data_IF_406306829446
#
_entry.id   IF_406306829446
#
_cell.length_a   1.000
_cell.length_b   1.000
_cell.length_c   1.000
_cell.angle_alpha   90.00
_cell.angle_beta   90.00
_cell.angle_gamma   90.00
#
_symmetry.space_group_name_H-M   'P 1'
#
loop_
_entity.id
_entity.type
_entity.pdbx_description
1 polymer ?
#
# COMPACT_ATOMS: atom_id res chain seq x y z
N UNK A 1 18.88 9.67 5.54
CA UNK A 1 18.97 7.93 5.38
C UNK A 1 17.90 7.38 4.53
N UNK A 2 18.65 6.37 3.90
CA UNK A 2 18.49 5.09 3.15
C UNK A 2 17.52 4.67 3.91
N UNK A 3 17.42 4.46 4.75
CA UNK A 3 16.29 3.53 6.32
C UNK A 3 15.43 4.27 6.08
N UNK A 4 15.10 5.48 6.06
CA UNK A 4 13.77 6.61 6.23
C UNK A 4 13.00 6.53 4.89
N UNK A 5 13.74 6.47 4.05
CA UNK A 5 13.35 6.29 2.77
C UNK A 5 12.66 4.73 2.46
N UNK A 6 12.80 3.84 2.66
CA UNK A 6 12.79 2.51 2.85
C UNK A 6 11.29 2.46 4.00
N UNK A 7 11.18 3.15 4.65
CA UNK A 7 10.26 3.41 5.99
C UNK A 7 8.66 3.78 5.08
N UNK A 8 9.05 4.87 4.30
CA UNK A 8 8.42 5.76 3.39
C UNK A 8 7.66 4.88 2.21
N UNK A 9 8.20 3.76 1.97
CA UNK A 9 7.64 2.64 0.77
C UNK A 9 8.02 3.24 -0.33
N UNK A 10 9.60 3.69 -0.28
CA UNK A 10 10.34 4.01 -1.74
C UNK A 10 11.32 2.86 -1.58
N UNK A 11 11.47 2.09 -3.36
CA UNK A 11 12.11 1.28 -3.86
C UNK A 11 13.44 1.41 -3.87
N UNK A 12 14.17 0.47 -3.59
CA UNK A 12 15.79 0.50 -3.52
C UNK A 12 16.27 1.71 -4.54
N UNK A 13 15.90 1.27 -6.25
CA UNK A 13 16.01 1.93 -7.24
C UNK A 13 15.54 3.69 -7.19
N UNK A 14 14.65 4.03 -6.60
CA UNK A 14 13.87 4.97 -6.37
C UNK A 14 15.02 5.73 -5.41
N UNK A 15 15.51 5.16 -4.22
CA UNK A 15 16.27 5.98 -3.46
C UNK A 15 17.73 6.21 -4.40
N UNK A 16 17.89 4.97 -4.84
CA UNK A 16 19.16 5.31 -6.05
C UNK A 16 18.85 6.47 -6.83
N UNK A 17 18.22 6.42 -7.66
CA UNK A 17 17.48 7.72 -8.37
C UNK A 17 17.58 8.82 -7.59
N UNK A 18 17.10 9.52 -6.32
CA UNK A 18 17.41 10.61 -5.99
C UNK A 18 18.50 11.01 -5.13
N UNK A 19 19.30 9.99 -5.20
CA UNK A 19 20.72 9.66 -4.77
C UNK A 19 21.73 10.61 -5.79
N UNK A 20 21.52 9.82 -6.82
CA UNK A 20 21.88 10.28 -8.09
C UNK A 20 21.80 12.06 -8.06
N UNK A 21 20.21 12.26 -8.01
CA UNK A 21 20.33 13.62 -8.67
C UNK A 21 20.65 14.42 -7.51
N UNK A 22 20.51 14.16 -6.21
CA UNK A 22 20.99 14.94 -5.39
C UNK A 22 22.90 15.28 -5.38
N UNK A 23 23.42 13.92 -5.55
CA UNK A 23 25.02 13.79 -6.01
C UNK A 23 25.35 14.73 -7.22
N UNK A 24 24.53 14.89 -8.43
CA UNK A 24 24.66 15.22 -9.26
C UNK A 24 24.88 17.14 -9.55
N UNK A 25 24.39 17.56 -8.43
CA UNK A 25 24.11 18.81 -7.62
C UNK A 25 23.35 19.92 -8.89
N UNK A 26 22.67 19.00 -9.53
CA UNK A 26 21.65 19.73 -10.36
C UNK A 26 20.00 19.58 -9.96
N UNK A 27 20.15 18.75 -8.84
CA UNK A 27 18.56 18.66 -8.93
C UNK A 27 17.84 20.11 -8.06
N UNK A 28 16.46 19.82 -8.20
CA UNK A 28 16.16 20.94 -7.36
C UNK A 28 15.03 20.53 -6.54
N UNK A 29 14.52 21.51 -5.80
CA UNK A 29 13.59 20.61 -4.86
C UNK A 29 12.16 20.50 -5.64
N UNK A 30 11.75 20.98 -6.58
CA UNK A 30 11.15 20.75 -7.36
C UNK A 30 10.36 19.49 -7.92
N UNK A 31 12.12 18.73 -8.68
CA UNK A 31 11.46 17.61 -8.91
C UNK A 31 11.96 16.56 -8.06
N UNK A 32 12.67 16.72 -6.76
CA UNK A 32 12.24 15.66 -5.51
C UNK A 32 10.94 16.19 -4.93
N UNK A 33 10.21 16.85 -5.45
CA UNK A 33 8.85 17.13 -4.68
C UNK A 33 7.89 15.97 -5.42
N UNK A 34 8.72 16.40 -6.53
CA UNK A 34 7.34 15.72 -7.87
C UNK A 34 7.81 14.34 -7.79
N UNK A 35 8.81 13.49 -7.30
CA UNK A 35 9.06 12.31 -7.20
C UNK A 35 8.06 11.88 -5.84
N UNK A 36 8.00 13.04 -4.90
CA UNK A 36 7.62 12.28 -3.79
C UNK A 36 5.77 12.43 -3.71
N UNK A 37 5.42 13.16 -5.00
CA UNK A 37 4.32 13.06 -4.95
C UNK A 37 4.23 11.90 -6.07
N UNK A 38 4.80 11.25 -6.61
CA UNK A 38 4.36 9.87 -7.10
C UNK A 38 3.96 8.97 -6.10
N UNK A 39 4.88 8.95 -4.88
CA UNK A 39 4.89 7.76 -3.67
C UNK A 39 3.55 8.04 -3.22
N UNK A 40 3.44 9.41 -2.75
CA UNK A 40 2.35 9.74 -2.07
C UNK A 40 1.08 9.22 -2.54
N UNK A 41 0.95 9.59 -4.13
CA UNK A 41 -0.26 8.95 -4.84
C UNK A 41 -0.23 7.85 -4.70
N UNK A 42 0.89 6.91 -4.82
CA UNK A 42 0.94 5.31 -4.70
C UNK A 42 0.19 4.87 -3.61
N UNK A 43 0.61 5.48 -2.43
CA UNK A 43 0.17 5.48 -0.86
C UNK A 43 -1.34 5.44 -0.76
N UNK A 44 -2.11 6.50 -1.29
CA UNK A 44 -3.07 6.78 -1.57
C UNK A 44 -4.29 5.49 -2.39
N UNK A 45 -3.39 5.46 -3.61
CA UNK A 45 -3.96 4.24 -3.82
C UNK A 45 -4.16 2.69 -2.99
N UNK A 46 -2.95 2.78 -2.60
CA UNK A 46 -2.87 1.30 -1.95
C UNK A 46 -3.82 1.64 -0.47
N UNK A 47 -4.15 2.82 0.07
CA UNK A 47 -4.84 3.36 1.15
C UNK A 47 -6.33 2.85 0.57
N UNK A 48 -6.66 3.23 -0.37
CA UNK A 48 -8.12 2.73 -0.77
C UNK A 48 -8.04 1.41 -1.47
N UNK A 49 -7.21 0.93 -1.87
CA UNK A 49 -7.23 -0.53 -1.84
C UNK A 49 -7.60 -1.73 -0.42
N UNK A 50 -6.95 -1.03 0.26
CA UNK A 50 -6.79 -1.93 1.55
C UNK A 50 -8.55 -1.58 2.56
N UNK A 51 -8.89 -0.05 2.11
CA UNK A 51 -10.39 -0.15 2.44
C UNK A 51 -11.22 -1.27 1.85
N UNK A 52 -11.27 -1.12 0.83
CA UNK A 52 -12.10 -2.31 0.11
C UNK A 52 -12.31 -3.53 0.57
N UNK A 53 -10.47 -4.09 1.19
CA UNK A 53 -10.79 -5.28 1.86
C UNK A 53 -10.96 -5.21 3.14
N UNK A 54 -11.00 -3.93 3.89
CA UNK A 54 -11.43 -3.92 5.29
C UNK A 54 -12.65 -4.01 5.22
N UNK A 55 -13.85 -3.84 3.95
CA UNK A 55 -14.90 -3.50 3.82
C UNK A 55 -15.56 -4.53 3.90
N UNK A 56 -15.08 -5.87 3.10
CA UNK A 56 -15.63 -7.12 2.15
C UNK A 56 -15.01 -7.87 4.05
N UNK A 57 -14.08 -7.66 4.38
CA UNK A 57 -14.20 -8.29 5.50
C UNK A 57 -14.48 -8.07 7.04
N UNK A 58 -14.92 -7.00 6.98
CA UNK A 58 -15.94 -6.97 7.84
C UNK A 58 -17.30 -7.46 7.57
N UNK A 59 -17.88 -7.09 6.36
CA UNK A 59 -19.11 -7.91 6.20
C UNK A 59 -19.33 -9.10 6.28
N UNK A 60 -17.80 -9.72 5.66
CA UNK A 60 -17.75 -11.36 6.11
C UNK A 60 -18.17 -11.86 7.35
N UNK A 61 -17.01 -10.87 8.36
CA UNK A 61 -17.36 -11.26 10.14
C UNK A 61 -18.69 -11.04 10.62
N UNK A 62 -19.23 -10.17 9.96
CA UNK A 62 -20.78 -9.35 10.02
C UNK A 62 -21.54 -10.85 10.14
N UNK A 63 -21.44 -11.31 9.17
CA UNK A 63 -22.33 -12.74 8.50
C UNK A 63 -22.07 -13.83 8.98
N UNK A 64 -20.70 -13.73 10.09
CA UNK A 64 -20.70 -14.94 11.07
C UNK A 64 -20.88 -14.90 12.06
N UNK A 65 -22.31 -15.90 12.65
CA UNK A 65 -22.85 -16.50 13.74
C UNK A 65 -22.28 -17.50 14.20
N UNK A 66 -21.14 -17.92 14.07
CA UNK A 66 -20.49 -18.62 15.04
C UNK A 66 -21.04 -20.17 14.86
N UNK A 67 -21.71 -20.38 14.18
CA UNK A 67 -21.77 -21.12 13.48
C UNK A 67 -20.47 -22.64 13.31
N UNK A 68 -20.79 -23.77 13.75
CA UNK A 68 -19.96 -24.59 12.70
C UNK A 68 -19.36 -24.63 11.41
N UNK A 69 -18.20 -25.00 10.97
CA UNK A 69 -18.14 -25.53 9.80
C UNK A 69 -18.72 -26.42 8.96
N UNK A 70 -19.82 -27.05 7.69
CA UNK A 70 -19.56 -26.59 6.75
C UNK A 70 -20.61 -24.72 6.58
N UNK A 71 -20.92 -24.44 7.74
CA UNK A 71 -22.61 -23.43 7.82
C UNK A 71 -21.57 -22.27 7.65
N UNK A 72 -20.26 -21.87 7.60
CA UNK A 72 -19.82 -20.87 7.40
C UNK A 72 -19.83 -20.00 6.36
N UNK A 73 -20.48 -18.45 6.42
CA UNK A 73 -20.70 -17.86 5.60
C UNK A 73 -19.39 -17.06 4.60
N UNK A 74 -17.95 -17.12 5.80
CA UNK A 74 -16.80 -16.94 5.64
C UNK A 74 -15.98 -17.63 4.40
N UNK A 75 -16.16 -19.05 4.48
CA UNK A 75 -15.63 -20.18 3.86
C UNK A 75 -15.99 -19.66 2.46
N UNK A 76 -17.72 -19.83 2.73
CA UNK A 76 -18.45 -20.04 1.50
C UNK A 76 -17.99 -18.91 0.10
N UNK A 77 -18.02 -17.71 0.88
CA UNK A 77 -17.06 -16.67 -0.05
C UNK A 77 -15.58 -17.20 -0.69
N UNK A 78 -14.60 -17.23 0.36
CA UNK A 78 -13.26 -17.82 0.46
C UNK A 78 -13.22 -19.05 -0.30
N UNK A 79 -13.91 -19.99 -0.77
CA UNK A 79 -14.01 -21.37 -1.63
C UNK A 79 -14.36 -20.90 -2.65
N UNK A 80 -15.46 -19.75 -2.86
CA UNK A 80 -16.02 -19.64 -4.10
C UNK A 80 -15.07 -19.32 -5.61
N UNK A 81 -15.38 -19.85 -6.65
CA UNK A 81 -14.36 -19.88 -7.57
C UNK A 81 -14.60 -18.27 -8.61
#
# INVERSE_FOLDING_TARGET
PILKCRQLGFAIEEIRGLLSLVDGGIATCAEVKHITEGQLSEVQRKMADLKKMEKTLKNMVAQCSGSKVPECPILDVLYAA
#
